data_IF_671672605018
#
_entry.id   IF_671672605018
#
_cell.length_a   1.000
_cell.length_b   1.000
_cell.length_c   1.000
_cell.angle_alpha   90.00
_cell.angle_beta   90.00
_cell.angle_gamma   90.00
#
_symmetry.space_group_name_H-M   'P 1'
#
loop_
_entity.id
_entity.type
_entity.pdbx_description
1 polymer ?
#
# COMPACT_ATOMS: atom_id res chain seq x y z
N UNK A 1 -4.51 0.99 44.94
CA UNK A 1 -4.82 -0.05 44.28
C UNK A 1 -5.75 -1.14 45.07
N UNK A 2 -6.19 -2.31 44.26
CA UNK A 2 -6.88 -3.06 44.84
C UNK A 2 -6.04 -4.48 45.22
N UNK A 3 -7.35 -5.06 46.59
CA UNK A 3 -6.03 -6.14 46.54
C UNK A 3 -6.59 -7.40 46.00
N UNK A 4 -6.27 -9.00 46.18
CA UNK A 4 -6.40 -9.96 45.10
C UNK A 4 -7.61 -10.57 45.17
N UNK A 5 -7.90 -10.52 46.38
CA UNK A 5 -9.48 -10.59 47.03
C UNK A 5 -11.06 -9.41 46.47
N UNK A 6 -10.34 -8.09 45.96
CA UNK A 6 -11.14 -7.36 45.65
C UNK A 6 -10.99 -7.65 43.71
N UNK A 7 -10.25 -7.86 43.33
CA UNK A 7 -9.86 -7.62 41.82
C UNK A 7 -10.66 -9.40 41.64
N UNK A 8 -10.78 -10.38 42.18
CA UNK A 8 -11.57 -11.59 41.84
C UNK A 8 -12.81 -11.34 42.34
N UNK A 9 -13.36 -10.09 43.49
CA UNK A 9 -14.61 -10.07 43.34
C UNK A 9 -15.20 -9.05 42.10
N UNK A 10 -14.35 -8.53 41.39
CA UNK A 10 -15.09 -7.24 40.58
C UNK A 10 -14.83 -8.41 39.33
N UNK A 11 -13.82 -9.36 39.29
CA UNK A 11 -13.92 -10.01 38.13
C UNK A 11 -15.35 -10.96 37.82
N UNK A 12 -15.91 -11.63 39.27
CA UNK A 12 -17.06 -12.32 39.85
C UNK A 12 -18.57 -11.58 39.00
N UNK A 13 -18.48 -10.00 39.66
CA UNK A 13 -19.08 -9.11 39.23
C UNK A 13 -19.58 -8.87 37.40
N UNK A 14 -18.32 -8.98 36.91
CA UNK A 14 -18.39 -9.01 35.38
C UNK A 14 -19.57 -10.18 34.89
N UNK A 15 -20.17 -11.07 35.69
CA UNK A 15 -21.03 -12.28 35.46
C UNK A 15 -22.24 -11.55 35.43
N UNK A 16 -22.51 -10.40 36.14
CA UNK A 16 -23.67 -10.21 37.15
C UNK A 16 -24.71 -9.61 36.40
N UNK A 17 -26.43 -10.12 36.42
CA UNK A 17 -27.14 -9.95 35.10
C UNK A 17 -27.70 -8.33 35.06
N UNK A 18 -27.28 -7.06 36.06
CA UNK A 18 -26.94 -5.96 35.80
C UNK A 18 -26.21 -5.62 35.19
N UNK A 19 -26.37 -4.24 34.01
CA UNK A 19 -25.72 -3.94 33.29
C UNK A 19 -24.77 -2.92 34.24
N UNK A 20 -25.17 -2.37 35.23
CA UNK A 20 -24.41 -1.26 35.78
C UNK A 20 -23.72 -1.92 36.60
N UNK A 21 -24.00 -2.63 37.65
CA UNK A 21 -22.75 -3.65 37.99
C UNK A 21 -21.79 -3.80 37.42
N UNK A 22 -22.25 -4.59 36.55
CA UNK A 22 -20.84 -4.95 35.51
C UNK A 22 -19.58 -3.56 35.05
N UNK A 23 -20.57 -2.64 34.90
CA UNK A 23 -19.97 -1.45 34.31
C UNK A 23 -19.05 -0.96 35.55
N UNK A 24 -19.53 -0.59 36.74
CA UNK A 24 -18.80 -0.28 38.06
C UNK A 24 -17.61 -1.50 38.24
N UNK A 25 -17.76 -2.26 38.21
CA UNK A 25 -16.84 -3.45 38.41
C UNK A 25 -16.01 -3.37 37.14
N UNK A 26 -15.88 -3.32 36.14
CA UNK A 26 -15.06 -2.90 34.62
C UNK A 26 -14.22 -1.66 35.29
N UNK A 27 -15.03 -0.59 35.20
CA UNK A 27 -14.38 0.91 36.14
C UNK A 27 -13.68 0.68 37.20
N UNK A 28 -13.79 -0.03 37.99
CA UNK A 28 -12.59 -0.52 39.29
C UNK A 28 -11.82 -1.20 38.34
N UNK A 29 -11.72 -2.09 38.01
CA UNK A 29 -10.54 -2.84 37.32
C UNK A 29 -9.66 -1.85 36.32
N UNK A 30 -9.85 -0.71 35.27
CA UNK A 30 -9.76 -0.09 34.77
C UNK A 30 -8.76 0.74 35.72
N UNK A 31 -9.25 1.75 36.66
CA UNK A 31 -9.24 3.11 37.33
C UNK A 31 -7.41 1.95 38.34
N UNK A 32 -7.92 1.05 39.02
CA UNK A 32 -6.95 0.08 39.62
C UNK A 32 -5.47 -0.09 38.83
N UNK A 33 -5.83 -0.38 36.97
CA UNK A 33 -4.87 -1.00 36.20
C UNK A 33 -3.68 0.44 35.80
N UNK A 34 -4.67 1.85 35.77
CA UNK A 34 -4.66 2.83 35.45
C UNK A 34 -3.47 3.57 36.21
N UNK A 35 -3.97 3.28 37.89
CA UNK A 35 -2.92 3.92 38.77
C UNK A 35 -1.60 2.71 38.89
N UNK A 36 -1.68 1.81 38.70
CA UNK A 36 -0.81 0.73 38.59
C UNK A 36 0.53 1.41 37.11
N UNK A 37 0.32 1.55 36.34
CA UNK A 37 0.42 2.46 34.58
C UNK A 37 1.41 4.05 35.30
N UNK A 38 1.07 4.56 36.17
CA UNK A 38 0.87 6.29 36.53
C UNK A 38 2.11 5.91 37.89
N UNK A 39 2.56 4.28 38.53
CA UNK A 39 3.68 4.30 39.47
C UNK A 39 5.20 3.47 38.55
N UNK A 40 6.20 4.31 38.54
CA UNK A 40 7.29 3.71 37.66
C UNK A 40 8.34 2.82 38.74
N UNK A 41 7.70 2.25 40.13
CA UNK A 41 8.27 1.16 40.05
C UNK A 41 8.48 -0.11 39.91
N UNK A 42 9.32 -0.58 39.86
CA UNK A 42 10.01 -1.65 39.75
C UNK A 42 9.58 -2.88 40.71
N UNK A 43 8.65 -2.29 41.50
CA UNK A 43 8.00 -3.14 42.91
C UNK A 43 6.95 -4.38 41.88
N UNK A 44 7.39 -5.94 42.48
CA UNK A 44 6.54 -6.81 42.31
C UNK A 44 4.95 -6.78 42.40
N UNK A 45 4.52 -5.52 41.67
CA UNK A 45 3.01 -5.31 42.07
C UNK A 45 2.38 -7.04 41.36
N UNK A 46 1.45 -7.07 42.01
CA UNK A 46 0.91 -8.14 42.00
C UNK A 46 -0.40 -8.86 40.62
N UNK A 47 0.25 -9.52 40.10
CA UNK A 47 0.33 -10.06 38.79
C UNK A 47 -1.33 -10.21 38.74
N UNK A 48 -1.93 -9.84 37.96
CA UNK A 48 -3.77 -9.63 37.44
C UNK A 48 -3.64 -11.67 37.80
N UNK A 49 -5.40 -11.93 38.19
CA UNK A 49 -5.37 -13.27 38.13
C UNK A 49 -5.58 -13.71 36.83
N UNK A 50 -5.06 -14.70 36.53
CA UNK A 50 -4.77 -15.90 35.59
C UNK A 50 -6.15 -15.44 34.32
N UNK A 51 -7.49 -16.04 34.96
CA UNK A 51 -8.85 -15.59 34.28
C UNK A 51 -9.06 -14.37 33.64
N UNK A 52 -8.37 -13.26 34.19
CA UNK A 52 -8.66 -11.71 33.93
C UNK A 52 -9.41 -11.26 32.57
N UNK A 53 -8.67 -11.88 31.61
CA UNK A 53 -8.24 -11.78 30.17
C UNK A 53 -9.54 -12.47 29.83
N UNK A 54 -9.96 -14.29 29.74
CA UNK A 54 -10.76 -14.97 29.43
C UNK A 54 -12.09 -13.92 29.95
N UNK A 55 -12.30 -13.40 31.33
CA UNK A 55 -13.64 -12.55 31.53
C UNK A 55 -13.81 -11.55 30.90
N UNK A 56 -12.40 -10.40 30.61
CA UNK A 56 -13.13 -9.76 29.55
C UNK A 56 -13.13 -9.89 28.43
N UNK A 57 -12.87 -10.85 27.76
CA UNK A 57 -13.07 -11.54 26.00
C UNK A 57 -14.84 -12.07 26.14
N UNK A 58 -15.05 -12.48 27.73
CA UNK A 58 -16.82 -12.66 27.72
C UNK A 58 -17.71 -11.50 27.75
N UNK A 59 -16.84 -10.17 27.83
CA UNK A 59 -17.80 -9.12 28.27
C UNK A 59 -17.37 -8.54 26.63
N UNK A 60 -17.08 -9.04 25.76
CA UNK A 60 -17.42 -8.79 24.55
C UNK A 60 -18.49 -8.79 23.72
N UNK A 61 -19.05 -9.66 23.91
CA UNK A 61 -20.76 -10.47 24.16
C UNK A 61 -21.58 -9.43 24.76
N UNK A 62 -21.43 -8.39 25.51
CA UNK A 62 -21.77 -8.03 26.53
C UNK A 62 -23.24 -7.01 25.58
N UNK A 63 -24.34 -6.61 25.86
CA UNK A 63 -25.54 -5.77 25.05
C UNK A 63 -24.87 -3.83 25.46
N UNK A 64 -24.70 -3.58 26.58
CA UNK A 64 -23.73 -2.56 26.74
C UNK A 64 -22.84 -2.21 26.49
N UNK A 65 -22.74 -1.24 25.37
CA UNK A 65 -21.60 -0.54 24.72
C UNK A 65 -20.55 -0.28 25.48
N UNK A 66 -20.87 0.38 26.53
CA UNK A 66 -20.29 0.97 27.56
C UNK A 66 -19.01 -0.51 28.46
N UNK A 67 -19.43 -1.34 28.34
CA UNK A 67 -19.26 -2.26 29.32
C UNK A 67 -17.71 -3.27 27.99
N UNK A 68 -18.50 -3.35 27.05
CA UNK A 68 -17.60 -3.81 25.99
C UNK A 68 -16.24 -2.74 25.83
N UNK A 69 -16.87 -1.55 25.91
CA UNK A 69 -15.45 -0.28 25.45
C UNK A 69 -14.37 -0.29 26.76
N UNK A 70 -15.52 -0.46 27.77
CA UNK A 70 -13.67 -0.80 28.87
C UNK A 70 -13.40 -1.81 28.96
N UNK A 71 -14.18 -3.22 29.08
CA UNK A 71 -13.46 -4.35 28.77
C UNK A 71 -12.25 -4.30 27.86
N UNK A 72 -12.33 -3.51 26.23
CA UNK A 72 -11.24 -3.62 25.59
C UNK A 72 -10.34 -2.69 26.20
N UNK A 73 -10.49 -1.21 26.67
CA UNK A 73 -9.61 -0.50 27.39
C UNK A 73 -8.69 -0.88 28.27
N UNK A 74 -9.44 -2.17 29.38
CA UNK A 74 -8.40 -3.04 30.16
C UNK A 74 -7.53 -3.96 29.31
N UNK A 75 -8.41 -4.50 28.32
CA UNK A 75 -7.35 -5.16 27.71
C UNK A 75 -6.08 -4.52 27.56
N UNK A 76 -6.22 -3.29 26.39
CA UNK A 76 -5.03 -2.36 25.86
C UNK A 76 -3.86 -1.61 26.91
N UNK A 77 -4.69 -1.56 28.24
CA UNK A 77 -3.62 -0.97 29.36
C UNK A 77 -2.86 -2.66 29.88
N UNK A 78 -3.33 -3.80 29.68
CA UNK A 78 -2.76 -4.82 30.63
C UNK A 78 -1.86 -5.16 29.25
N UNK A 79 -2.21 -5.01 28.15
CA UNK A 79 -0.58 -5.40 26.50
C UNK A 79 0.14 -4.57 27.13
N UNK A 80 0.01 -2.97 27.49
CA UNK A 80 0.90 -1.92 27.71
C UNK A 80 1.84 -2.33 29.43
N UNK A 81 0.81 -3.16 29.97
CA UNK A 81 1.64 -2.93 31.00
C UNK A 81 2.29 -4.86 31.28
N UNK A 82 1.94 -5.55 30.78
CA UNK A 82 2.23 -6.48 31.28
C UNK A 82 2.88 -7.99 30.13
N UNK A 83 2.56 -7.42 28.56
CA UNK A 83 3.26 -7.99 27.79
C UNK A 83 4.24 -7.42 27.01
N UNK A 84 5.40 -7.69 27.97
CA UNK A 84 7.02 -7.02 27.57
C UNK A 84 7.74 -7.94 26.94
N UNK A 85 7.40 -9.30 27.01
CA UNK A 85 8.64 -10.31 26.44
C UNK A 85 7.06 -11.16 25.63
N UNK A 86 7.89 -12.15 24.26
CA UNK A 86 7.25 -12.79 23.36
C UNK A 86 6.42 -13.75 23.94
N UNK A 87 6.74 -14.83 24.96
CA UNK A 87 5.84 -15.56 25.70
C UNK A 87 4.59 -15.07 26.49
N UNK A 88 4.50 -14.03 26.56
CA UNK A 88 3.20 -13.15 27.17
C UNK A 88 2.23 -12.56 26.12
N UNK A 89 3.31 -12.32 25.05
CA UNK A 89 2.37 -11.42 23.97
C UNK A 89 1.88 -13.08 23.14
N UNK A 90 2.36 -14.04 23.05
CA UNK A 90 2.33 -15.27 22.59
C UNK A 90 0.98 -15.51 22.90
N UNK A 91 0.66 -15.80 24.79
CA UNK A 91 -0.32 -16.23 25.44
C UNK A 91 -1.68 -15.25 25.10
N UNK A 92 -1.37 -14.13 24.98
CA UNK A 92 -2.03 -12.74 24.68
C UNK A 92 -3.30 -13.24 23.44
N UNK A 93 -1.99 -13.37 22.33
CA UNK A 93 -2.50 -13.38 21.27
C UNK A 93 -3.19 -14.90 21.33
N UNK A 94 -3.50 -16.01 21.78
CA UNK A 94 -3.73 -16.98 21.54
C UNK A 94 -5.57 -16.82 22.22
N UNK A 95 -5.45 -16.10 23.13
CA UNK A 95 -6.66 -15.75 23.45
C UNK A 95 -7.54 -14.77 22.57
N UNK A 96 -7.34 -13.52 22.29
CA UNK A 96 -7.53 -12.49 21.61
C UNK A 96 -7.71 -13.07 20.39
N UNK A 97 -6.89 -13.26 19.28
CA UNK A 97 -7.10 -13.63 17.80
C UNK A 97 -8.63 -14.55 17.41
N UNK A 98 -8.60 -15.57 18.44
CA UNK A 98 -10.48 -16.03 17.69
C UNK A 98 -11.23 -15.11 18.46
N UNK A 99 -11.34 -14.35 19.13
CA UNK A 99 -12.22 -13.27 20.47
C UNK A 99 -12.71 -12.21 18.72
N UNK A 100 -11.56 -11.83 18.24
CA UNK A 100 -11.73 -10.67 17.05
C UNK A 100 -11.81 -11.33 16.04
N UNK A 101 -11.48 -12.75 15.56
CA UNK A 101 -11.90 -13.37 14.15
C UNK A 101 -13.58 -13.28 14.59
N UNK A 102 -14.25 -13.89 15.14
CA UNK A 102 -15.78 -13.93 15.60
C UNK A 102 -16.00 -13.14 15.69
N UNK A 103 -15.38 -11.07 16.05
CA UNK A 103 -15.90 -10.37 16.49
C UNK A 103 -15.93 -9.27 14.63
N UNK A 104 -14.87 -9.78 13.94
CA UNK A 104 -14.03 -8.60 12.83
C UNK A 104 -14.40 -9.27 11.93
N UNK A 105 -14.00 -10.57 12.00
CA UNK A 105 -13.34 -11.49 10.84
C UNK A 105 -14.67 -11.77 10.10
N UNK A 106 -15.89 -11.99 10.21
CA UNK A 106 -17.36 -12.44 10.20
C UNK A 106 -17.74 -11.67 9.02
N UNK A 107 -18.45 -12.15 8.19
CA UNK A 107 -19.19 -11.35 6.85
C UNK A 107 -20.69 -9.72 7.63
N UNK A 108 -20.74 -10.31 8.51
CA UNK A 108 -21.52 -9.65 9.23
C UNK A 108 -21.25 -8.41 9.91
N UNK A 109 -21.65 -7.36 10.47
CA UNK A 109 -21.34 -6.26 11.47
C UNK A 109 -21.38 -7.08 12.54
N UNK A 110 -20.59 -7.76 13.45
CA UNK A 110 -20.96 -8.04 14.94
C UNK A 110 -20.96 -7.04 16.10
N UNK A 111 -19.77 -6.49 15.74
CA UNK A 111 -19.68 -5.44 16.61
C UNK A 111 -19.80 -3.57 16.07
N UNK A 112 -21.46 -3.31 16.60
CA UNK A 112 -22.00 -2.35 15.82
C UNK A 112 -21.19 -0.91 15.71
N UNK A 113 -20.24 -0.66 17.32
CA UNK A 113 -20.09 0.85 17.86
C UNK A 113 -18.08 0.61 16.85
N UNK A 114 -18.60 1.86 15.90
CA UNK A 114 -17.27 1.87 15.31
C UNK A 114 -16.10 2.31 15.99
N UNK A 115 -16.29 3.33 17.11
CA UNK A 115 -14.99 3.20 18.04
C UNK A 115 -14.65 2.02 18.64
N UNK A 116 -15.31 1.42 18.98
CA UNK A 116 -14.95 -0.18 19.60
C UNK A 116 -13.84 -0.82 18.22
N UNK A 117 -14.67 -0.50 17.18
CA UNK A 117 -13.99 -1.72 15.73
C UNK A 117 -12.61 -0.98 15.84
N UNK A 118 -12.87 0.32 15.91
CA UNK A 118 -11.16 1.12 15.95
C UNK A 118 -10.16 0.77 16.73
N UNK A 119 -10.89 0.63 18.03
CA UNK A 119 -9.65 0.60 19.06
C UNK A 119 -9.27 -0.86 19.35
N UNK A 120 -10.20 -1.58 18.34
CA UNK A 120 -9.95 -3.43 18.53
C UNK A 120 -8.53 -3.55 17.18
N UNK A 121 -8.83 -2.92 16.23
CA UNK A 121 -7.74 -2.35 15.39
C UNK A 121 -6.80 -2.01 15.72
N UNK A 122 -6.74 -1.26 16.85
CA UNK A 122 -5.67 -0.08 16.90
C UNK A 122 -4.77 -1.23 17.93
N UNK A 123 -5.63 -2.01 19.02
CA UNK A 123 -4.77 -3.34 19.78
C UNK A 123 -4.25 -4.07 19.17
N UNK A 124 -4.86 -4.64 17.81
CA UNK A 124 -4.04 -5.18 16.97
C UNK A 124 -3.27 -4.58 16.48
N UNK A 125 -2.68 -3.60 15.87
CA UNK A 125 -1.65 -2.83 15.82
C UNK A 125 -0.56 -2.84 16.37
N UNK A 126 -0.63 -2.21 17.67
CA UNK A 126 0.24 -2.43 19.31
C UNK A 126 0.61 -3.80 19.46
N UNK A 127 -0.13 -4.89 19.61
CA UNK A 127 0.62 -6.49 19.39
C UNK A 127 1.31 -6.71 18.06
N UNK A 128 1.16 -6.53 17.58
CA UNK A 128 1.54 -6.17 16.01
C UNK A 128 2.89 -5.52 15.77
N UNK A 129 3.18 -4.44 16.38
CA UNK A 129 4.18 -3.32 16.84
C UNK A 129 5.41 -4.13 17.76
N UNK A 130 4.51 -4.42 19.09
CA UNK A 130 5.92 -5.23 19.76
C UNK A 130 6.12 -6.60 19.92
N UNK A 131 5.31 -6.96 19.03
CA UNK A 131 5.94 -8.89 18.85
C UNK A 131 6.76 -8.83 17.46
N UNK A 132 8.18 -8.75 18.37
CA UNK A 132 9.41 -8.57 17.39
C UNK A 132 9.84 -9.80 16.05
N UNK A 133 9.45 -11.30 16.57
CA UNK A 133 9.94 -12.14 16.07
C UNK A 133 8.13 -12.29 14.58
N UNK A 134 8.69 -12.02 13.56
CA UNK A 134 7.72 -11.73 12.31
C UNK A 134 6.82 -13.31 12.15
N UNK A 135 8.00 -14.41 12.31
CA UNK A 135 7.85 -16.14 12.10
C UNK A 135 7.21 -16.80 13.17
N UNK A 136 7.21 -16.48 14.17
CA UNK A 136 6.05 -16.68 15.20
C UNK A 136 4.59 -15.74 15.29
N UNK A 137 4.83 -14.51 15.08
CA UNK A 137 3.63 -13.78 14.20
C UNK A 137 2.32 -14.13 13.39
N UNK A 138 3.43 -14.99 12.48
CA UNK A 138 3.31 -15.35 11.11
C UNK A 138 2.00 -16.97 11.55
N UNK A 139 2.62 -17.33 12.65
CA UNK A 139 1.08 -18.44 12.93
C UNK A 139 -0.54 -18.31 13.19
N UNK A 140 -0.41 -17.16 13.48
CA UNK A 140 -1.99 -16.43 13.82
C UNK A 140 -2.44 -15.66 12.40
N UNK A 141 -1.50 -15.88 11.08
CA UNK A 141 -1.44 -15.16 9.66
C UNK A 141 -3.11 -15.46 9.59
N UNK A 142 -3.69 -16.47 9.50
CA UNK A 142 -5.11 -17.02 8.99
C UNK A 142 -5.95 -15.97 9.62
N UNK A 143 -6.30 -15.75 11.12
CA UNK A 143 -6.52 -14.98 11.88
C UNK A 143 -6.76 -13.24 11.08
N UNK A 144 -5.14 -13.01 11.63
CA UNK A 144 -5.13 -11.62 11.02
C UNK A 144 -5.77 -11.12 9.64
N UNK A 145 -5.44 -12.23 8.60
CA UNK A 145 -6.12 -11.81 7.09
C UNK A 145 -7.47 -11.75 7.39
N UNK A 146 -8.05 -12.73 8.08
CA UNK A 146 -9.34 -13.15 7.97
C UNK A 146 -10.22 -11.61 8.77
N UNK A 147 -9.63 -10.92 9.55
CA UNK A 147 -9.86 -9.65 10.33
C UNK A 147 -9.68 -8.68 9.34
N UNK A 148 -8.12 -8.73 8.70
CA UNK A 148 -8.00 -7.68 7.86
C UNK A 148 -8.96 -7.56 6.69
N UNK A 149 -9.35 -8.74 5.90
CA UNK A 149 -9.97 -8.65 4.75
C UNK A 149 -11.63 -8.05 4.79
N UNK A 150 -12.31 -8.15 6.22
CA UNK A 150 -13.32 -7.44 6.71
C UNK A 150 -13.24 -5.90 6.99
N UNK A 151 -11.83 -5.54 7.73
CA UNK A 151 -11.78 -4.09 8.40
C UNK A 151 -11.31 -3.18 7.27
N UNK A 152 -10.55 -3.59 6.26
CA UNK A 152 -10.12 -2.83 5.09
C UNK A 152 -11.64 -2.30 4.42
N UNK A 153 -12.51 -2.74 4.54
CA UNK A 153 -13.75 -2.63 3.60
C UNK A 153 -14.82 -1.94 4.48
N UNK A 154 -14.21 -1.55 6.04
CA UNK A 154 -15.35 -1.23 7.02
C UNK A 154 -15.95 0.30 6.60
N UNK A 155 -17.56 0.17 7.28
CA UNK A 155 -18.31 1.38 6.46
C UNK A 155 -17.87 2.96 7.55
N UNK A 156 -16.85 2.31 8.57
CA UNK A 156 -16.02 3.56 9.27
C UNK A 156 -14.53 4.15 8.53
N UNK A 157 -14.42 4.67 7.92
CA UNK A 157 -13.31 5.83 7.06
C UNK A 157 -12.01 5.14 8.41
N UNK A 158 -12.17 5.34 9.89
CA UNK A 158 -10.93 5.48 10.31
C UNK A 158 -10.78 4.44 10.98
N UNK A 159 -11.43 3.06 10.74
CA UNK A 159 -11.31 1.11 10.42
C UNK A 159 -10.80 1.27 9.62
N UNK A 160 -10.88 1.44 8.07
CA UNK A 160 -10.72 1.11 7.11
C UNK A 160 -8.87 1.80 7.26
N UNK A 161 -8.44 3.07 7.25
CA UNK A 161 -7.12 3.54 6.91
C UNK A 161 -6.47 2.95 8.22
N UNK A 162 -6.84 2.72 9.09
CA UNK A 162 -6.06 1.80 10.60
C UNK A 162 -5.69 0.31 9.81
N UNK A 163 -7.09 0.00 8.76
CA UNK A 163 -6.36 -1.23 8.54
C UNK A 163 -5.28 -1.85 7.37
N UNK A 164 -5.22 -0.65 6.71
CA UNK A 164 -4.29 -0.65 5.48
C UNK A 164 -2.91 -0.56 6.37
N UNK A 165 -3.17 0.43 7.14
CA UNK A 165 -1.39 0.78 7.91
C UNK A 165 -1.37 -0.74 8.58
N UNK A 166 -2.18 -1.40 9.26
CA UNK A 166 -1.51 -2.15 10.09
C UNK A 166 -1.46 -3.63 8.71
N UNK A 167 -2.05 -3.69 7.49
CA UNK A 167 -1.43 -4.31 6.74
C UNK A 167 -0.32 -4.44 6.07
N UNK A 168 -0.13 -2.80 6.16
CA UNK A 168 1.34 -3.01 5.75
C UNK A 168 2.26 -3.25 6.52
N UNK A 169 2.12 -3.17 7.59
CA UNK A 169 3.31 -3.34 8.62
C UNK A 169 3.49 -4.72 8.86
N UNK A 170 1.90 -5.73 8.81
CA UNK A 170 2.18 -6.95 8.85
C UNK A 170 2.56 -7.72 8.36
N UNK A 171 2.37 -7.18 6.74
CA UNK A 171 3.09 -7.44 5.36
C UNK A 171 4.55 -7.74 5.39
N UNK A 172 5.26 -6.45 5.92
CA UNK A 172 6.60 -6.65 6.31
C UNK A 172 7.40 -7.57 7.48
N UNK A 173 6.26 -7.63 8.13
CA UNK A 173 6.72 -8.36 9.65
C UNK A 173 7.02 -9.65 8.81
N UNK A 174 6.07 -10.53 8.69
CA UNK A 174 5.43 -11.55 8.29
C UNK A 174 5.92 -11.84 6.97
N UNK A 175 7.10 -11.13 5.93
CA UNK A 175 7.64 -11.14 4.51
C UNK A 175 8.04 -12.75 4.28
N UNK A 176 8.72 -13.80 5.61
CA UNK A 176 8.64 -15.25 5.10
C UNK A 176 7.67 -15.68 4.58
N UNK A 177 6.62 -15.59 5.21
CA UNK A 177 5.33 -16.47 4.84
C UNK A 177 4.03 -15.71 4.70
N UNK A 178 4.01 -14.51 4.46
CA UNK A 178 2.88 -13.73 3.84
C UNK A 178 2.34 -13.83 2.47
N UNK A 179 3.33 -14.03 1.71
CA UNK A 179 3.28 -15.14 0.51
C UNK A 179 1.64 -15.70 0.26
N UNK A 180 1.79 -16.80 0.81
CA UNK A 180 0.53 -17.38 1.00
C UNK A 180 -0.90 -17.42 1.44
N UNK A 181 -0.72 -16.04 2.21
CA UNK A 181 -2.32 -15.73 2.22
C UNK A 181 -2.70 -14.24 1.30
N UNK A 182 -1.39 -13.30 0.90
CA UNK A 182 -1.74 -12.21 0.98
C UNK A 182 -2.77 -11.81 -0.43
N UNK A 183 -3.10 -12.33 -1.51
CA UNK A 183 -4.05 -12.30 -2.68
C UNK A 183 -5.19 -12.40 -1.95
N UNK A 184 -5.46 -12.64 -0.70
CA UNK A 184 -6.79 -12.27 -0.12
C UNK A 184 -7.02 -11.25 0.48
N UNK A 185 -6.06 -10.31 0.37
CA UNK A 185 -6.34 -8.65 0.53
C UNK A 185 -6.62 -7.53 -0.31
N UNK A 186 -6.01 -8.22 -1.93
CA UNK A 186 -5.63 -7.69 -2.89
C UNK A 186 -7.11 -6.94 -3.28
N UNK A 187 -8.20 -7.83 -3.54
CA UNK A 187 -9.50 -7.42 -3.94
C UNK A 187 -10.15 -6.36 -2.48
N UNK A 188 -10.42 -6.35 -1.11
CA UNK A 188 -9.97 -5.15 -0.29
C UNK A 188 -9.46 -4.29 -0.10
N UNK A 189 -8.55 -4.27 -0.64
CA UNK A 189 -7.19 -3.31 -1.05
C UNK A 189 -7.93 -2.03 -2.13
N UNK A 190 -8.28 -2.69 -2.86
CA UNK A 190 -8.49 -2.29 -4.32
C UNK A 190 -9.85 -1.26 -4.40
N UNK A 191 -11.03 -2.21 -3.44
CA UNK A 191 -12.36 -1.49 -3.31
C UNK A 191 -11.87 0.04 -2.35
N UNK A 192 -11.39 -0.20 -1.41
CA UNK A 192 -11.08 0.91 -0.80
C UNK A 192 -10.14 1.82 -1.19
N UNK A 193 -8.97 1.57 -2.40
CA UNK A 193 -8.44 2.68 -3.14
C UNK A 193 -9.23 3.91 -3.58
N UNK A 194 -10.54 3.09 -4.10
CA UNK A 194 -11.78 4.10 -4.19
C UNK A 194 -12.86 4.84 -3.10
N UNK A 195 -12.18 5.04 -2.22
CA UNK A 195 -13.32 5.52 -1.15
C UNK A 195 -13.31 6.99 -1.19
N UNK A 196 -13.90 7.99 -0.61
CA UNK A 196 -14.27 9.45 -0.82
C UNK A 196 -13.46 9.70 -0.18
N UNK A 197 -12.83 9.43 1.15
CA UNK A 197 -11.43 10.28 1.79
C UNK A 197 -10.29 9.91 0.97
N UNK A 198 -9.72 11.03 0.49
CA UNK A 198 -8.09 10.91 -0.14
C UNK A 198 -7.06 10.38 0.81
N UNK A 199 -7.06 10.32 2.32
CA UNK A 199 -5.87 10.00 3.61
C UNK A 199 -6.20 7.98 3.71
N UNK A 200 -7.67 7.83 3.35
CA UNK A 200 -8.31 6.35 3.27
C UNK A 200 -7.20 5.76 1.95
N UNK A 201 -7.54 6.79 0.73
CA UNK A 201 -7.46 6.00 -0.02
C UNK A 201 -5.52 6.18 -0.91
N UNK A 202 -4.87 6.62 -0.03
CA UNK A 202 -3.08 7.17 0.23
C UNK A 202 -2.80 5.48 1.13
N UNK A 203 -3.67 5.91 2.17
CA UNK A 203 -3.24 4.06 2.82
C UNK A 203 -3.45 2.97 2.32
N UNK A 204 -4.35 3.00 1.46
CA UNK A 204 -5.15 1.66 0.49
C UNK A 204 -3.68 1.16 -0.43
N UNK A 205 -3.51 2.40 -1.12
CA UNK A 205 -2.29 2.13 -1.95
C UNK A 205 -1.32 1.78 -1.65
N UNK A 206 -0.51 2.44 -0.45
CA UNK A 206 0.62 1.72 0.21
C UNK A 206 0.11 0.38 0.72
N UNK A 207 -0.65 0.02 1.50
CA UNK A 207 -1.38 -1.40 1.84
C UNK A 207 -0.90 -1.91 0.67
N UNK A 208 -1.83 -1.66 -0.73
CA UNK A 208 -1.41 -2.53 -1.66
C UNK A 208 0.35 -2.54 -2.13
N UNK A 209 0.84 -1.48 -2.46
CA UNK A 209 2.26 -1.33 -2.69
C UNK A 209 3.37 -2.88 -1.86
N UNK A 210 2.84 -2.88 -0.08
CA UNK A 210 3.45 -3.35 0.86
C UNK A 210 3.10 -5.14 0.39
N UNK A 211 2.05 -5.06 0.51
CA UNK A 211 1.54 -6.50 0.13
C UNK A 211 1.49 -7.16 -1.17
N UNK A 212 1.93 -6.64 -1.77
CA UNK A 212 2.60 -7.01 -3.25
C UNK A 212 3.88 -7.42 -2.92
N UNK A 213 4.62 -6.52 -2.84
CA UNK A 213 6.11 -6.18 -2.07
C UNK A 213 6.67 -8.16 -1.65
N UNK A 214 5.66 -8.21 -0.39
CA UNK A 214 6.13 -8.54 0.50
C UNK A 214 5.11 -10.18 0.53
N UNK A 215 4.00 -10.11 -0.71
CA UNK A 215 2.85 -11.38 -0.65
C UNK A 215 3.96 -11.96 -2.01
N UNK A 216 2.42 -12.75 -3.20
CA UNK A 216 2.38 -13.48 -4.28
C UNK A 216 2.73 -12.31 -5.07
N UNK A 217 3.31 -11.70 -6.11
CA UNK A 217 4.39 -10.43 -6.68
C UNK A 217 2.95 -10.64 -8.03
N UNK A 218 2.91 -12.39 -8.28
CA UNK A 218 1.87 -12.01 -9.38
C UNK A 218 0.05 -11.29 -9.31
N UNK A 219 0.12 -10.63 -8.06
CA UNK A 219 -0.78 -9.95 -7.81
C UNK A 219 -0.53 -8.63 -8.25
N UNK A 220 0.21 -8.54 -8.89
CA UNK A 220 0.61 -7.11 -9.64
C UNK A 220 -0.02 -7.12 -11.29
N UNK A 221 -0.47 -8.13 -11.43
CA UNK A 221 -1.52 -8.43 -12.56
C UNK A 221 -2.73 -7.46 -12.83
N UNK A 222 -3.23 -7.82 -11.39
CA UNK A 222 -4.41 -7.70 -10.72
C UNK A 222 -4.64 -5.90 -10.74
N UNK A 223 -3.57 -5.68 -9.87
CA UNK A 223 -3.68 -4.21 -10.01
C UNK A 223 -2.88 -3.11 -10.69
N UNK A 224 -2.62 -3.10 -11.65
CA UNK A 224 -2.35 -2.21 -12.58
C UNK A 224 -3.41 -1.05 -13.12
N UNK A 225 -4.58 -2.05 -14.06
CA UNK A 225 -5.25 -1.16 -14.02
C UNK A 225 -6.21 -0.16 -12.62
N UNK A 226 -6.61 -0.57 -11.44
CA UNK A 226 -6.77 0.08 -10.82
C UNK A 226 -5.44 0.99 -10.28
N UNK A 227 -4.47 0.87 -10.22
CA UNK A 227 -3.29 1.96 -9.92
C UNK A 227 -3.55 3.21 -11.02
N UNK A 228 -3.50 2.37 -12.45
CA UNK A 228 -3.82 3.80 -13.37
C UNK A 228 -4.61 4.73 -13.54
N UNK A 229 -5.98 4.24 -12.71
CA UNK A 229 -6.92 5.10 -12.84
C UNK A 229 -6.90 5.73 -11.48
N UNK A 230 -6.18 5.53 -10.56
CA UNK A 230 -5.87 6.51 -9.96
C UNK A 230 -4.49 8.05 -10.27
N UNK A 231 -4.43 7.96 -11.49
CA UNK A 231 -4.00 9.18 -12.03
C UNK A 231 -4.63 10.08 -12.34
N UNK A 232 -5.99 9.76 -12.48
CA UNK A 232 -7.02 10.38 -11.78
C UNK A 232 -8.01 11.10 -11.34
N UNK A 233 -7.02 10.70 -10.05
CA UNK A 233 -7.56 11.46 -8.75
C UNK A 233 -7.38 12.97 -8.49
N UNK A 234 -7.99 13.90 -8.23
CA UNK A 234 -8.18 15.25 -7.74
C UNK A 234 -7.21 15.49 -6.64
N UNK A 235 -6.73 14.66 -6.10
CA UNK A 235 -6.04 14.61 -4.68
C UNK A 235 -4.41 14.54 -5.32
N UNK A 236 -3.59 15.52 -5.23
CA UNK A 236 -2.11 14.69 -6.05
C UNK A 236 -1.42 14.23 -4.65
N UNK A 237 -1.39 14.00 -3.47
CA UNK A 237 -1.10 13.01 -2.59
C UNK A 237 -1.63 11.92 -2.95
N UNK A 238 -2.82 11.39 -3.47
CA UNK A 238 -3.07 10.05 -4.31
C UNK A 238 -2.74 9.73 -5.46
N UNK A 239 -2.01 10.62 -6.32
CA UNK A 239 -1.56 10.18 -7.61
C UNK A 239 0.01 10.12 -7.37
N UNK A 240 0.87 10.84 -6.54
CA UNK A 240 1.97 10.59 -5.67
C UNK A 240 2.55 9.23 -4.56
N UNK A 241 1.00 9.04 -4.69
CA UNK A 241 1.45 7.51 -3.36
C UNK A 241 1.52 6.16 -4.63
N UNK A 242 0.82 6.50 -5.90
CA UNK A 242 0.99 5.33 -7.01
C UNK A 242 2.32 5.56 -7.38
N UNK A 243 2.98 7.11 -7.65
CA UNK A 243 4.41 6.57 -7.74
C UNK A 243 5.85 6.41 -7.12
N UNK A 244 5.47 6.41 -5.81
CA UNK A 244 5.92 5.79 -4.98
C UNK A 244 6.01 4.10 -4.96
N UNK A 245 4.95 3.71 -4.84
CA UNK A 245 4.35 2.41 -4.74
C UNK A 245 5.10 1.93 -6.19
N UNK A 246 4.90 2.13 -7.41
CA UNK A 246 5.53 1.73 -7.92
C UNK A 246 7.13 1.72 -8.48
N UNK A 247 7.47 2.56 -7.88
CA UNK A 247 9.28 2.68 -8.29
C UNK A 247 10.12 2.31 -7.02
N UNK A 248 9.48 1.77 -5.73
CA UNK A 248 10.02 1.14 -5.00
C UNK A 248 9.41 -0.50 -5.65
N UNK A 249 8.40 -0.92 -5.99
CA UNK A 249 8.83 -2.18 -6.69
C UNK A 249 9.67 -2.34 -7.32
N UNK A 250 9.58 -1.37 -8.76
CA UNK A 250 10.52 -1.11 -9.95
C UNK A 250 12.20 -1.25 -8.84
N UNK A 251 12.38 -0.81 -7.62
CA UNK A 251 13.93 -1.64 -7.04
C UNK A 251 14.03 -2.10 -6.48
N UNK A 252 12.62 -2.44 -5.66
CA UNK A 252 12.97 -3.67 -4.36
C UNK A 252 12.22 -5.20 -4.77
N UNK A 253 11.03 -5.31 -5.64
CA UNK A 253 9.97 -6.65 -5.77
C UNK A 253 10.96 -7.66 -6.54
N UNK A 254 11.00 -8.69 -5.95
CA UNK A 254 11.95 -10.03 -6.26
C UNK A 254 11.81 -10.44 -7.39
N UNK A 255 10.75 -10.57 -8.11
CA UNK A 255 10.54 -10.61 -9.48
C UNK A 255 10.84 -9.43 -10.25
N UNK A 256 10.79 -8.55 -9.97
CA UNK A 256 10.48 -6.90 -10.64
C UNK A 256 10.77 -7.15 -12.63
N UNK A 257 11.93 -7.66 -12.64
CA UNK A 257 12.24 -8.06 -14.18
C UNK A 257 10.93 -8.77 -15.06
N UNK A 258 10.29 -9.56 -14.46
CA UNK A 258 8.78 -10.06 -15.14
C UNK A 258 7.78 -9.09 -15.28
N UNK A 259 7.88 -8.03 -14.56
CA UNK A 259 6.91 -6.89 -14.04
C UNK A 259 7.37 -5.95 -14.70
N UNK A 260 8.50 -4.91 -15.47
CA UNK A 260 9.52 -4.10 -15.69
C UNK A 260 8.14 -3.54 -16.86
N UNK A 261 7.57 -4.15 -17.86
CA UNK A 261 6.99 -4.01 -18.81
C UNK A 261 5.48 -3.31 -18.32
N UNK A 262 4.88 -3.70 -17.23
CA UNK A 262 3.36 -3.42 -16.54
C UNK A 262 3.78 -2.23 -15.85
N UNK A 263 5.07 -1.78 -14.93
CA UNK A 263 5.51 -0.68 -13.85
C UNK A 263 5.44 0.46 -14.85
N UNK A 264 6.66 0.48 -15.85
CA UNK A 264 7.20 1.20 -16.59
C UNK A 264 5.93 2.07 -16.72
N UNK A 265 4.71 2.12 -17.50
CA UNK A 265 3.92 2.99 -17.70
C UNK A 265 3.48 3.92 -16.90
N UNK A 266 3.51 3.26 -15.61
CA UNK A 266 2.80 3.75 -14.74
C UNK A 266 3.72 4.85 -14.09
N UNK A 267 4.95 4.93 -14.05
CA UNK A 267 5.96 5.35 -13.12
C UNK A 267 6.37 6.56 -14.08
N UNK A 268 6.25 6.63 -15.59
CA UNK A 268 6.61 7.27 -16.31
C UNK A 268 5.57 8.16 -16.74
N UNK A 269 4.08 7.43 -16.32
CA UNK A 269 3.30 8.81 -16.37
C UNK A 269 3.27 9.52 -15.27
N UNK A 270 3.67 9.84 -14.30
CA UNK A 270 4.36 10.93 -12.98
C UNK A 270 4.80 12.52 -13.80
N UNK A 271 6.07 11.78 -15.10
CA UNK A 271 6.35 12.93 -15.89
C UNK A 271 5.33 14.22 -16.43
N UNK A 272 4.29 13.62 -16.63
CA UNK A 272 2.89 14.65 -16.94
C UNK A 272 2.25 15.28 -15.63
N UNK A 273 2.40 14.62 -14.75
CA UNK A 273 1.81 15.49 -13.72
C UNK A 273 2.27 16.91 -13.76
N UNK A 274 0.83 17.65 -13.52
CA UNK A 274 0.69 19.09 -12.84
C UNK A 274 1.56 19.41 -11.79
N UNK A 275 1.41 18.72 -10.24
CA UNK A 275 2.22 18.93 -9.49
C UNK A 275 3.83 18.60 -9.42
N UNK A 276 4.75 19.98 -9.16
CA UNK A 276 6.04 19.39 -9.61
C UNK A 276 7.10 18.79 -8.69
N UNK A 277 6.13 17.89 -7.63
CA UNK A 277 6.78 17.12 -6.43
C UNK A 277 6.74 15.93 -6.75
N UNK A 278 5.45 15.44 -7.36
CA UNK A 278 5.21 14.39 -8.45
C UNK A 278 6.12 13.95 -9.59
N UNK A 279 6.40 14.92 -10.69
CA UNK A 279 7.62 14.73 -11.48
C UNK A 279 9.12 14.95 -10.85
N UNK A 280 9.73 15.63 -9.81
CA UNK A 280 10.73 15.45 -9.36
C UNK A 280 10.69 13.87 -8.59
N UNK A 281 9.87 13.53 -7.83
CA UNK A 281 9.73 12.09 -7.58
C UNK A 281 9.64 11.23 -8.53
N UNK A 282 9.34 11.27 -9.05
CA UNK A 282 9.08 10.51 -10.63
C UNK A 282 10.73 10.12 -11.15
N UNK A 283 11.15 11.62 -10.94
CA UNK A 283 12.63 11.73 -11.96
C UNK A 283 13.57 10.67 -11.20
N UNK A 284 13.41 11.32 -9.99
CA UNK A 284 14.73 10.99 -8.81
C UNK A 284 14.38 8.94 -8.75
N UNK A 285 13.29 8.39 -8.51
CA UNK A 285 13.05 6.88 -8.47
C UNK A 285 13.29 6.47 -9.82
N UNK A 286 13.05 7.27 -11.25
CA UNK A 286 12.87 6.79 -12.62
C UNK A 286 14.83 6.83 -12.41
N UNK A 287 15.59 7.10 -12.12
CA UNK A 287 17.22 7.43 -12.34
C UNK A 287 17.79 6.25 -11.16
N UNK A 288 17.31 6.45 -10.34
CA UNK A 288 17.93 4.82 -9.23
C UNK A 288 17.29 3.48 -9.76
N UNK A 289 15.96 3.81 -10.47
CA UNK A 289 15.99 2.43 -10.99
C UNK A 289 16.80 1.87 -11.90
N UNK A 290 17.46 3.25 -12.82
CA UNK A 290 18.20 2.95 -13.86
C UNK A 290 19.80 2.37 -13.50
N UNK A 291 19.79 3.38 -12.28
CA UNK A 291 21.49 2.94 -11.87
C UNK A 291 21.28 1.14 -10.86
N UNK A 292 20.45 0.82 -9.98
CA UNK A 292 20.32 -0.45 -9.99
C UNK A 292 20.54 -1.10 -10.76
N UNK A 293 19.52 -1.07 -12.23
CA UNK A 293 19.66 -1.68 -13.44
C UNK A 293 21.19 -1.86 -14.14
N UNK A 294 21.73 -0.79 -13.84
CA UNK A 294 23.23 -0.64 -14.62
C UNK A 294 24.15 -1.66 -13.52
N UNK A 295 23.73 -1.17 -12.09
CA UNK A 295 24.55 -2.34 -10.97
C UNK A 295 24.64 -4.10 -11.63
N UNK A 296 23.12 -4.18 -11.52
CA UNK A 296 22.66 -5.29 -11.64
C UNK A 296 23.17 -6.77 -13.24
N UNK A 297 23.32 -5.51 -14.32
CA UNK A 297 23.62 -5.92 -15.47
C UNK A 297 24.85 -5.49 -16.01
N UNK A 298 26.01 -5.17 -14.89
CA UNK A 298 27.35 -4.31 -15.75
C UNK A 298 28.14 -5.01 -16.45
N UNK A 299 28.22 -6.63 -16.48
CA UNK A 299 28.61 -7.21 -17.28
C UNK A 299 28.12 -7.05 -18.85
N UNK A 300 26.73 -7.23 -19.23
CA UNK A 300 26.27 -7.32 -20.41
C UNK A 300 25.98 -5.79 -21.03
N UNK A 301 26.14 -4.59 -19.45
CA UNK A 301 26.59 -3.00 -20.35
C UNK A 301 27.86 -2.78 -20.58
N UNK A 302 28.82 -3.68 -20.18
CA UNK A 302 30.47 -3.21 -20.53
C UNK A 302 30.73 -2.14 -21.68
N UNK A 303 30.46 -2.54 -22.75
CA UNK A 303 30.53 -1.81 -23.64
C UNK A 303 30.03 -0.50 -23.86
N UNK A 304 28.58 -0.27 -23.49
CA UNK A 304 28.09 0.79 -23.44
C UNK A 304 28.82 1.45 -22.52
N UNK A 305 28.92 1.10 -21.27
CA UNK A 305 29.53 2.16 -20.24
C UNK A 305 30.98 2.16 -20.80
N UNK A 306 31.54 2.17 -21.10
CA UNK A 306 33.22 1.88 -21.81
C UNK A 306 33.33 3.01 -22.65
N UNK A 307 31.99 2.83 -23.71
CA UNK A 307 32.05 3.77 -24.86
C UNK A 307 30.50 4.41 -25.04
N UNK A 308 30.44 5.05 -24.29
CA UNK A 308 29.19 5.82 -24.21
C UNK A 308 28.94 6.66 -25.57
N UNK A 309 27.56 6.53 -26.03
CA UNK A 309 27.18 7.03 -27.21
C UNK A 309 26.42 8.02 -26.33
N UNK A 310 27.03 9.61 -26.77
CA UNK A 310 26.25 10.51 -26.85
C UNK A 310 25.75 11.29 -28.03
N UNK A 311 24.64 11.25 -27.64
CA UNK A 311 23.86 12.01 -28.70
C UNK A 311 24.48 13.58 -29.23
N UNK A 312 24.22 13.55 -30.74
CA UNK A 312 25.00 14.76 -30.93
C UNK A 312 23.88 16.43 -30.58
N UNK A 313 22.40 15.79 -30.60
CA UNK A 313 21.47 16.89 -30.54
C UNK A 313 20.48 16.52 -29.54
N UNK A 314 20.99 16.29 -28.19
CA UNK A 314 19.84 16.11 -27.00
C UNK A 314 19.20 17.59 -27.04
N UNK A 315 17.50 17.48 -26.15
CA UNK A 315 16.96 19.04 -26.25
C UNK A 315 17.98 18.96 -24.81
N UNK A 316 18.41 20.60 -24.77
CA UNK A 316 18.93 20.99 -23.71
C UNK A 316 18.14 21.17 -22.90
N UNK A 317 16.96 20.86 -22.77
CA UNK A 317 15.99 21.72 -21.60
C UNK A 317 15.51 20.04 -20.43
N UNK A 318 15.72 19.18 -21.05
CA UNK A 318 15.62 17.81 -20.94
C UNK A 318 16.89 16.87 -20.51
N UNK A 319 16.40 16.31 -19.27
CA UNK A 319 17.73 15.49 -18.73
C UNK A 319 17.65 14.28 -19.16
N UNK A 320 18.61 14.02 -19.95
CA UNK A 320 19.25 12.46 -20.17
C UNK A 320 19.36 11.48 -19.56
N UNK A 321 18.35 10.50 -19.76
CA UNK A 321 18.11 9.25 -18.87
C UNK A 321 19.01 8.50 -18.45
N UNK A 322 20.02 7.92 -17.45
CA UNK A 322 21.25 6.77 -17.21
C UNK A 322 21.02 5.39 -18.54
N UNK A 323 22.18 4.93 -18.68
CA UNK A 323 21.66 3.83 -18.91
C UNK A 323 21.29 2.74 -18.95
N UNK A 324 20.97 2.67 -17.49
CA UNK A 324 20.02 1.34 -17.48
C UNK A 324 18.66 2.00 -17.26
N UNK A 325 18.09 3.21 -17.50
CA UNK A 325 16.61 3.52 -17.95
C UNK A 325 16.66 3.14 -19.44
N UNK A 326 17.55 3.48 -20.02
CA UNK A 326 16.92 3.66 -21.75
C UNK A 326 17.36 1.97 -22.22
N UNK A 327 18.25 1.09 -21.07
CA UNK A 327 17.50 -0.18 -21.45
C UNK A 327 16.82 -0.89 -20.88
N UNK A 328 16.19 -0.42 -20.29
CA UNK A 328 14.99 -0.60 -19.46
C UNK A 328 13.61 -0.63 -20.31
N UNK A 329 13.47 0.31 -21.07
CA UNK A 329 13.22 1.06 -22.07
C UNK A 329 12.56 0.44 -23.36
N UNK A 330 13.99 0.02 -23.72
CA UNK A 330 14.48 -0.35 -25.11
C UNK A 330 13.87 -2.04 -25.34
N UNK A 331 13.74 -2.61 -23.50
CA UNK A 331 13.66 -4.13 -23.69
C UNK A 331 12.46 -4.38 -23.63
N UNK A 332 11.54 -3.25 -22.85
CA UNK A 332 10.35 -3.96 -22.61
C UNK A 332 9.09 -2.57 -23.42
N UNK A 333 9.86 -1.80 -24.26
CA UNK A 333 9.09 -1.28 -25.48
C UNK A 333 7.88 -2.01 -26.33
N UNK A 334 8.21 -2.50 -26.92
CA UNK A 334 7.50 -3.54 -27.55
C UNK A 334 6.40 -4.02 -26.97
N UNK A 335 6.22 -4.59 -25.53
CA UNK A 335 5.33 -4.88 -24.60
C UNK A 335 4.16 -3.80 -24.18
N UNK A 336 4.46 -2.53 -24.02
CA UNK A 336 3.92 -1.18 -23.95
C UNK A 336 3.12 -0.92 -25.25
N UNK A 337 3.81 -0.51 -26.12
CA UNK A 337 3.64 -0.06 -27.61
C UNK A 337 1.87 -0.56 -27.28
N UNK A 338 1.46 -1.79 -27.70
CA UNK A 338 0.09 -2.08 -27.67
C UNK A 338 -0.83 -1.54 -26.89
N UNK A 339 -0.37 -1.56 -25.98
CA UNK A 339 -1.81 -1.14 -24.72
C UNK A 339 -1.36 0.67 -24.83
N UNK A 340 -0.72 1.02 -24.98
CA UNK A 340 -1.07 2.44 -25.58
C UNK A 340 -1.59 2.99 -26.72
N UNK A 341 -1.28 2.30 -27.57
CA UNK A 341 -2.24 2.23 -28.37
C UNK A 341 -3.77 1.78 -28.53
N UNK A 342 -4.14 1.03 -27.95
CA UNK A 342 -5.21 0.39 -27.27
C UNK A 342 -5.81 2.11 -26.45
N UNK A 343 -5.43 2.30 -25.59
CA UNK A 343 -5.19 3.25 -25.09
C UNK A 343 -5.70 4.90 -25.44
N UNK A 344 -5.42 5.50 -26.59
CA UNK A 344 -5.34 6.32 -27.67
C UNK A 344 -6.49 6.18 -28.34
N UNK A 345 -7.33 4.71 -28.24
CA UNK A 345 -8.73 4.34 -29.03
C UNK A 345 -10.23 4.50 -28.10
N UNK A 346 -9.40 4.53 -27.01
CA UNK A 346 -10.45 4.20 -25.64
C UNK A 346 -11.49 5.31 -25.80
N UNK A 347 -12.83 5.66 -25.86
CA UNK A 347 -13.42 6.59 -25.56
C UNK A 347 -13.63 8.13 -24.61
N UNK A 348 -12.75 7.14 -23.47
CA UNK A 348 -12.61 8.42 -22.35
C UNK A 348 -10.94 9.06 -22.75
N UNK A 349 -11.98 10.39 -23.41
CA UNK A 349 -10.71 11.47 -23.65
C UNK A 349 -9.62 11.49 -22.61
N UNK A 350 -9.91 11.45 -21.35
CA UNK A 350 -9.50 12.35 -20.58
C UNK A 350 -7.47 10.40 -20.54
N UNK A 351 -8.13 9.84 -20.35
CA UNK A 351 -7.59 8.74 -21.01
C UNK A 351 -6.36 8.50 -22.20
N UNK A 352 -7.02 9.12 -23.48
CA UNK A 352 -6.31 9.31 -25.01
C UNK A 352 -5.24 10.32 -24.56
N UNK A 353 -5.41 11.29 -23.50
CA UNK A 353 -4.74 12.48 -23.15
C UNK A 353 -3.81 12.20 -23.21
N UNK A 354 -3.59 11.42 -21.74
CA UNK A 354 -2.35 10.55 -20.65
C UNK A 354 -1.69 9.17 -21.82
N UNK A 355 -2.24 8.58 -22.52
CA UNK A 355 -1.62 7.59 -23.44
C UNK A 355 -0.43 8.57 -24.61
N UNK A 356 -1.28 9.47 -25.24
CA UNK A 356 -0.17 10.36 -25.81
C UNK A 356 0.50 11.27 -25.10
N UNK A 357 0.32 11.50 -24.21
CA UNK A 357 1.80 11.94 -23.31
C UNK A 357 2.38 11.28 -23.44
N UNK A 358 1.92 9.40 -22.60
CA UNK A 358 3.25 8.85 -22.58
C UNK A 358 3.74 8.21 -23.63
N UNK A 359 2.80 8.06 -24.66
CA UNK A 359 3.68 8.13 -26.12
C UNK A 359 4.99 8.71 -26.17
N UNK A 360 5.26 10.07 -26.00
CA UNK A 360 5.98 11.21 -26.52
C UNK A 360 7.12 10.75 -25.08
N UNK A 361 7.16 10.31 -23.87
CA UNK A 361 7.57 10.14 -22.96
C UNK A 361 8.60 8.80 -23.33
N UNK A 362 8.01 7.93 -23.78
CA UNK A 362 8.32 6.62 -24.26
C UNK A 362 9.39 6.76 -25.26
N UNK A 363 8.96 7.58 -26.71
CA UNK A 363 9.85 8.04 -27.44
C UNK A 363 11.02 8.99 -26.83
N UNK A 364 11.18 9.52 -25.98
CA UNK A 364 12.19 10.33 -25.60
C UNK A 364 12.85 9.36 -24.99
N UNK A 365 12.64 8.23 -24.14
CA UNK A 365 13.70 7.62 -23.19
C UNK A 365 13.87 6.40 -23.77
N UNK A 366 13.26 6.19 -24.91
CA UNK A 366 13.93 5.16 -26.22
C UNK A 366 15.05 5.64 -26.62
N UNK A 367 15.50 6.89 -27.15
CA UNK A 367 16.48 7.32 -28.19
C UNK A 367 16.39 7.14 -28.88
N UNK A 368 17.85 6.28 -29.55
CA UNK A 368 18.11 5.96 -30.75
C UNK A 368 17.41 4.15 -31.15
N UNK A 369 16.96 3.83 -30.12
CA UNK A 369 16.36 2.47 -29.84
C UNK A 369 14.76 2.16 -30.50
N UNK A 370 14.41 3.65 -30.55
CA UNK A 370 12.73 3.90 -31.29
C UNK A 370 12.45 3.16 -32.45
N UNK A 371 13.47 3.23 -33.25
CA UNK A 371 14.15 3.09 -34.69
C UNK A 371 14.07 1.31 -34.66
N UNK A 372 14.02 0.55 -33.88
CA UNK A 372 13.43 -0.82 -33.99
C UNK A 372 12.14 -0.87 -34.19
N UNK A 373 11.64 -0.29 -33.46
CA UNK A 373 10.16 -0.15 -33.02
C UNK A 373 9.06 1.23 -33.70
N UNK A 374 9.92 1.78 -35.14
CA UNK A 374 9.99 2.56 -35.84
C UNK A 374 8.48 2.85 -36.46
N UNK A 375 7.91 1.77 -37.02
CA UNK A 375 6.50 1.26 -38.05
C UNK A 375 5.52 1.53 -36.90
N UNK A 376 5.58 0.18 -35.26
CA UNK A 376 4.57 0.14 -34.12
C UNK A 376 4.25 1.93 -33.75
N UNK A 377 5.96 2.57 -33.22
CA UNK A 377 5.38 4.01 -33.09
C UNK A 377 4.83 4.67 -34.16
N UNK A 378 5.06 4.66 -35.12
CA UNK A 378 4.61 5.56 -36.12
C UNK A 378 3.06 5.56 -36.62
N UNK A 379 2.32 4.01 -36.21
CA UNK A 379 0.91 4.06 -36.04
C UNK A 379 0.30 4.21 -35.20
N UNK A 380 1.13 4.28 -33.64
CA UNK A 380 0.53 4.93 -32.48
C UNK A 380 0.79 6.39 -32.69
N UNK A 381 1.50 7.29 -33.33
CA UNK A 381 2.06 8.43 -33.27
C UNK A 381 0.74 9.21 -34.55
N UNK A 382 0.31 8.27 -35.24
CA UNK A 382 -0.74 8.68 -36.40
C UNK A 382 -1.89 8.81 -35.81
N UNK A 383 -2.14 7.74 -35.00
CA UNK A 383 -3.43 7.86 -34.05
C UNK A 383 -4.02 8.92 -33.75
N UNK A 384 -2.60 9.19 -32.73
CA UNK A 384 -2.73 10.35 -31.90
C UNK A 384 -2.78 11.96 -32.62
N UNK A 385 -2.19 12.11 -33.78
CA UNK A 385 -2.08 12.84 -34.63
C UNK A 385 -3.61 13.01 -35.10
N UNK A 386 -4.58 12.20 -35.90
CA UNK A 386 -5.52 12.51 -36.20
C UNK A 386 -7.04 12.08 -35.28
N UNK A 387 -7.06 12.57 -34.12
CA UNK A 387 -7.86 12.46 -33.12
C UNK A 387 -8.86 13.39 -33.37
N UNK A 388 -9.97 13.24 -32.69
CA UNK A 388 -10.97 14.29 -33.02
C UNK A 388 -10.80 15.35 -31.96
N UNK A 389 -10.53 15.10 -30.97
CA UNK A 389 -10.52 16.13 -29.94
C UNK A 389 -8.98 16.68 -30.01
N UNK A 390 -8.89 17.88 -30.59
CA UNK A 390 -7.78 18.44 -30.67
C UNK A 390 -6.68 18.31 -29.86
N UNK A 391 -7.05 18.83 -28.54
CA UNK A 391 -5.66 18.33 -27.20
C UNK A 391 -5.21 17.13 -27.33
N UNK A 392 -5.40 16.01 -27.66
CA UNK A 392 -5.01 15.06 -27.76
C UNK A 392 -3.33 14.68 -28.74
N UNK A 393 -4.17 15.26 -29.90
CA UNK A 393 -3.54 16.08 -30.84
C UNK A 393 -2.07 16.66 -30.93
N UNK A 394 -2.92 18.36 -29.86
CA UNK A 394 -1.70 18.78 -29.69
C UNK A 394 -0.36 18.15 -28.35
N UNK A 395 -0.81 17.39 -27.69
CA UNK A 395 0.30 16.81 -27.14
C UNK A 395 1.67 16.21 -27.90
N UNK A 396 0.96 15.77 -28.74
CA UNK A 396 2.05 15.02 -29.67
C UNK A 396 2.72 16.32 -30.53
N UNK A 397 2.00 17.08 -30.94
CA UNK A 397 2.70 18.20 -31.62
C UNK A 397 3.32 18.92 -31.06
N UNK A 398 3.55 19.67 -29.68
CA UNK A 398 4.14 20.07 -29.38
C UNK A 398 5.56 19.57 -28.67
N UNK A 399 5.40 18.83 -28.42
CA UNK A 399 6.43 18.09 -27.88
C UNK A 399 7.63 17.21 -28.99
N UNK A 400 7.09 16.77 -29.56
CA UNK A 400 7.76 16.27 -30.71
C UNK A 400 8.54 17.16 -31.80
N UNK A 401 7.97 18.41 -31.62
CA UNK A 401 8.36 19.57 -32.58
C UNK A 401 7.64 19.12 -33.96
N UNK A 402 6.96 18.52 -33.92
CA UNK A 402 6.10 18.70 -35.32
C UNK A 402 5.08 20.18 -35.67
N UNK A 403 5.97 21.22 -35.09
CA UNK A 403 5.22 22.65 -36.16
C UNK A 403 6.06 22.31 -37.53
N UNK A 404 4.97 22.32 -38.42
CA UNK A 404 4.71 22.72 -39.97
C UNK A 404 6.30 23.33 -40.35
N UNK A 405 7.40 22.78 -40.14
CA UNK A 405 8.24 23.04 -41.31
C UNK A 405 8.06 22.55 -42.42
N UNK A 406 7.42 23.36 -42.98
CA UNK A 406 7.71 23.70 -44.62
C UNK A 406 9.07 23.54 -45.06
N UNK A 407 9.46 22.40 -45.57
CA UNK A 407 10.29 21.56 -46.02
C UNK A 407 11.09 19.99 -45.49
N UNK A 408 10.16 19.05 -46.16
CA UNK A 408 10.97 17.86 -46.23
C UNK A 408 12.67 18.56 -46.96
N UNK A 409 13.81 18.38 -46.62
CA UNK A 409 14.27 17.86 -46.98
C UNK A 409 15.51 16.77 -46.32
N UNK A 410 15.22 15.25 -46.47
CA UNK A 410 16.01 14.83 -46.38
C UNK A 410 15.56 13.43 -47.46
N UNK A 411 16.33 13.91 -48.40
CA UNK A 411 16.75 12.48 -49.69
C UNK A 411 18.08 13.25 -50.38
N UNK A 412 19.22 12.53 -50.21
CA UNK A 412 20.67 12.87 -50.81
C UNK A 412 21.59 13.73 -50.59
N UNK A 413 22.50 12.92 -49.18
CA UNK A 413 24.06 12.73 -49.59
C UNK A 413 24.58 11.51 -48.83
#
# INVERSE_FOLDING_TARGET
MLTESEMNRNIVLLADPNKITRQKALQNLCNDLKSSLSINDNNDHLHPPSNIIESMLKIFSDPAEKNRDLALTYISMYVTKYCTDENNIDKILTLLMPAFVQRLGTNDIIEPSEEIRLNSISLLSELCRIYTNGNKLALYLNEWITILKRTIIDPYPEVRKLSCELTSKLSFKCHEKFHLMSENLIKPIIETMKHQHAKVRVEAINALGNVIRYGNNKSIEDSISPLAQRFFDHTSTVRLAVINVVGIWMLELRDRYSYFHMMLPLLLTGYTDEIEEIRETTDSLWWDVGLKYEKENEEDLKDQINFPNIPKKYPPTLTRPNLGCRELVKRNLIRILPAVRNDLTDWVVAGRIKASQLLVILTWQAEETITQHLEDTLQVCSKALVDDESIVSEQVKIKLNLKKKKNFIFLNK
#
